data_IF_961847848297
#
_entry.id   IF_961847848297
#
_cell.length_a   1.000
_cell.length_b   1.000
_cell.length_c   1.000
_cell.angle_alpha   90.00
_cell.angle_beta   90.00
_cell.angle_gamma   90.00
#
_symmetry.space_group_name_H-M   'P 1'
#
loop_
_entity.id
_entity.type
_entity.pdbx_description
1 polymer ?
#
# COMPACT_ATOMS: atom_id res chain seq x y z
N UNK A 1 -7.82 -12.33 22.09
CA UNK A 1 -7.23 -12.18 21.70
C UNK A 1 -6.37 -12.96 20.87
N UNK A 2 -5.86 -12.50 21.02
CA UNK A 2 -5.28 -12.16 20.35
C UNK A 2 -4.39 -12.73 19.56
N UNK A 3 -4.11 -11.98 20.14
CA UNK A 3 -3.63 -12.14 18.51
C UNK A 3 -1.82 -12.80 19.07
N UNK A 4 -1.44 -13.90 17.59
CA UNK A 4 -0.72 -14.81 17.39
C UNK A 4 0.11 -14.41 16.71
N UNK A 5 0.27 -13.13 16.30
CA UNK A 5 1.03 -12.67 15.64
C UNK A 5 1.95 -11.54 16.23
N UNK A 6 3.60 -11.43 15.58
CA UNK A 6 4.37 -10.17 15.72
C UNK A 6 4.17 -9.39 15.07
N UNK A 7 4.62 -8.01 15.26
CA UNK A 7 4.92 -6.89 14.32
C UNK A 7 6.03 -6.26 14.57
N UNK A 8 7.36 -6.84 14.22
CA UNK A 8 8.27 -6.03 14.53
C UNK A 8 8.55 -4.46 13.85
N UNK A 9 9.61 -4.37 14.56
CA UNK A 9 10.07 -2.99 13.82
C UNK A 9 11.64 -3.52 13.14
N UNK A 10 11.35 -3.18 11.60
CA UNK A 10 12.83 -3.20 10.91
C UNK A 10 13.03 -1.45 10.61
N UNK A 11 14.04 -1.07 10.44
CA UNK A 11 14.97 0.08 9.47
C UNK A 11 15.37 -0.44 8.28
N UNK A 12 15.15 0.28 7.52
CA UNK A 12 15.66 0.11 5.77
C UNK A 12 15.98 1.24 5.32
N UNK A 13 17.08 1.61 5.04
CA UNK A 13 17.77 2.83 4.08
C UNK A 13 16.97 4.32 5.01
N UNK A 14 17.08 4.16 6.70
CA UNK A 14 16.22 5.30 7.43
C UNK A 14 15.37 5.52 7.75
N UNK A 15 14.31 4.54 6.69
CA UNK A 15 12.91 4.39 6.98
C UNK A 15 12.32 3.46 8.26
N UNK A 16 11.51 3.55 9.04
CA UNK A 16 11.41 2.62 10.13
C UNK A 16 9.80 2.32 9.52
N UNK A 17 9.79 0.91 9.42
CA UNK A 17 9.02 0.19 9.23
C UNK A 17 8.15 -0.99 10.29
N UNK A 18 6.81 -1.42 10.55
CA UNK A 18 6.27 -1.99 11.42
C UNK A 18 5.98 -3.58 9.92
N UNK A 19 6.73 -4.49 10.35
CA UNK A 19 6.31 -5.68 9.37
C UNK A 19 5.86 -6.79 9.82
N UNK A 20 4.54 -7.78 8.50
CA UNK A 20 4.28 -9.23 9.28
C UNK A 20 5.10 -9.67 8.97
N UNK A 21 5.73 -10.76 9.49
CA UNK A 21 6.74 -11.67 8.71
C UNK A 21 5.89 -13.15 7.81
N UNK A 22 5.33 -13.60 9.22
CA UNK A 22 4.18 -14.77 9.13
C UNK A 22 3.04 -14.76 7.82
N UNK A 23 3.59 -15.47 6.97
CA UNK A 23 2.93 -15.53 5.73
C UNK A 23 0.86 -15.39 5.82
N UNK A 24 0.35 -15.89 6.70
CA UNK A 24 -0.80 -16.70 6.94
C UNK A 24 -1.13 -15.11 8.20
N UNK A 25 -0.56 -14.67 8.60
CA UNK A 25 -1.07 -13.34 9.26
C UNK A 25 -0.93 -11.83 8.45
N UNK A 26 0.05 -12.24 7.24
CA UNK A 26 0.29 -11.45 6.15
C UNK A 26 -1.14 -11.42 5.37
N UNK A 27 -2.08 -12.53 5.11
CA UNK A 27 -3.04 -12.71 4.47
C UNK A 27 -4.40 -12.26 5.25
N UNK A 28 -4.28 -12.48 6.50
CA UNK A 28 -5.16 -12.16 7.57
C UNK A 28 -5.49 -10.26 8.07
N UNK A 29 -4.03 -9.48 7.75
CA UNK A 29 -4.32 -8.65 8.07
C UNK A 29 -4.98 -7.85 6.66
N UNK A 30 -4.25 -8.19 5.15
CA UNK A 30 -4.89 -7.57 3.86
C UNK A 30 -6.50 -8.16 3.65
N UNK A 31 -6.74 -9.01 3.96
CA UNK A 31 -8.29 -9.53 3.95
C UNK A 31 -9.20 -8.58 4.43
N UNK A 32 -8.91 -8.59 6.13
CA UNK A 32 -9.61 -7.75 7.00
C UNK A 32 -9.35 -6.73 7.66
N UNK A 33 -7.98 -5.86 7.61
CA UNK A 33 -8.16 -4.68 7.84
C UNK A 33 -7.83 -3.94 6.61
N UNK A 34 -7.04 -4.50 5.78
CA UNK A 34 -6.82 -3.44 4.45
C UNK A 34 -8.20 -3.38 3.59
N UNK A 35 -8.62 -4.27 3.20
CA UNK A 35 -10.16 -5.11 2.64
C UNK A 35 -11.19 -3.78 2.77
N UNK A 36 -11.10 -3.24 3.99
CA UNK A 36 -12.33 -2.56 5.19
C UNK A 36 -12.12 -0.95 4.23
N UNK A 37 -10.53 -1.00 3.68
CA UNK A 37 -10.53 0.53 3.58
C UNK A 37 -10.76 0.25 2.20
N UNK A 38 -10.30 -0.20 1.13
CA UNK A 38 -10.85 -0.24 -0.15
C UNK A 38 -12.56 -0.59 -0.09
N UNK A 39 -12.94 -1.50 0.13
CA UNK A 39 -14.18 -1.61 0.06
C UNK A 39 -14.93 0.44 0.79
N UNK A 40 -14.76 0.81 1.60
CA UNK A 40 -15.26 1.97 1.93
C UNK A 40 -14.74 3.25 0.86
N UNK A 41 -13.35 2.91 0.44
CA UNK A 41 -13.06 3.51 -1.07
C UNK A 41 -13.82 3.44 -2.02
N UNK A 42 -14.28 2.51 -1.80
CA UNK A 42 -15.33 2.20 -3.74
C UNK A 42 -16.41 2.84 -3.44
N UNK A 43 -17.86 1.98 -2.06
CA UNK A 43 -18.41 3.13 -1.94
C UNK A 43 -18.84 4.80 -1.85
N UNK A 44 -17.36 5.15 -1.37
CA UNK A 44 -17.19 6.85 -1.61
C UNK A 44 -17.40 7.14 -2.86
N UNK A 45 -16.61 6.51 -3.68
CA UNK A 45 -16.57 6.46 -5.17
C UNK A 45 -17.74 6.66 -5.81
N UNK A 46 -18.68 5.58 -5.24
CA UNK A 46 -20.04 4.69 -6.20
C UNK A 46 -19.47 3.62 -6.95
N UNK A 47 -18.89 3.13 -6.39
CA UNK A 47 -18.24 1.86 -6.98
C UNK A 47 -18.76 0.57 -6.35
N UNK A 48 -19.41 -0.36 -6.81
CA UNK A 48 -19.52 -1.65 -6.18
C UNK A 48 -18.55 -2.09 -5.77
N UNK A 49 -17.86 -2.61 -4.45
CA UNK A 49 -16.35 -3.04 -4.30
C UNK A 49 -16.79 -5.04 -4.99
N UNK A 50 -18.08 -5.52 -5.53
CA UNK A 50 -17.68 -6.35 -5.98
C UNK A 50 -17.28 -6.77 -7.28
N UNK A 51 -17.52 -5.27 -8.24
CA UNK A 51 -17.04 -5.34 -9.41
C UNK A 51 -15.56 -5.07 -9.41
N UNK A 52 -14.90 -5.29 -8.29
CA UNK A 52 -13.30 -5.09 -8.35
C UNK A 52 -12.30 -6.40 -8.55
N UNK A 53 -11.83 -6.72 -9.66
CA UNK A 53 -10.92 -7.55 -9.66
C UNK A 53 -9.94 -8.06 -8.49
N UNK A 54 -9.51 -6.99 -7.95
CA UNK A 54 -8.52 -7.16 -7.33
C UNK A 54 -9.06 -7.64 -5.98
N UNK A 55 -10.44 -7.20 -5.31
CA UNK A 55 -10.63 -7.56 -4.07
C UNK A 55 -11.40 -8.81 -4.37
N UNK A 56 -12.01 -9.44 -5.38
CA UNK A 56 -11.97 -10.72 -5.63
C UNK A 56 -11.44 -11.61 -5.05
N UNK A 57 -9.94 -10.90 -5.51
CA UNK A 57 -8.91 -12.48 -5.83
C UNK A 57 -8.14 -12.44 -4.54
N UNK A 58 -8.56 -11.35 -3.47
CA UNK A 58 -7.49 -11.41 -2.46
C UNK A 58 -7.87 -12.71 -1.49
N UNK A 59 -8.81 -13.12 -1.35
CA UNK A 59 -8.31 -14.15 -0.87
C UNK A 59 -8.16 -15.60 -1.14
N UNK A 60 -7.93 -15.64 -2.46
CA UNK A 60 -7.07 -16.36 -3.09
C UNK A 60 -5.92 -16.31 -3.37
N UNK A 61 -5.23 -15.33 -2.82
CA UNK A 61 -3.63 -15.14 -3.20
C UNK A 61 -2.30 -15.25 -1.73
N UNK A 62 -1.48 -16.03 -1.99
CA UNK A 62 -0.42 -16.48 -1.11
C UNK A 62 0.58 -15.00 -0.95
N UNK A 63 0.53 -14.76 0.44
CA UNK A 63 1.37 -13.47 0.59
C UNK A 63 2.78 -13.52 1.28
N UNK A 64 3.89 -12.97 1.26
CA UNK A 64 4.87 -13.19 1.62
C UNK A 64 5.90 -11.65 1.57
N UNK A 65 6.36 -11.45 2.44
CA UNK A 65 7.34 -9.67 3.11
C UNK A 65 8.64 -10.40 2.07
N UNK A 66 8.45 -9.27 1.58
CA UNK A 66 9.78 -8.97 0.48
C UNK A 66 10.33 -7.23 0.83
N UNK A 67 11.77 -7.56 0.40
CA UNK A 67 12.46 -6.11 0.22
C UNK A 67 12.64 -5.90 -1.20
N UNK A 68 12.11 -5.01 -1.69
CA UNK A 68 12.00 -5.07 -3.10
C UNK A 68 12.57 -3.32 -3.42
N UNK A 69 13.85 -3.57 -4.51
CA UNK A 69 14.05 -2.17 -5.49
C UNK A 69 12.37 -1.39 -5.81
N UNK A 70 12.65 -0.23 -5.37
CA UNK A 70 11.94 0.93 -6.10
C UNK A 70 11.13 0.89 -7.88
N UNK A 71 12.45 0.41 -8.04
CA UNK A 71 12.31 0.56 -9.75
C UNK A 71 11.77 -0.37 -10.06
N UNK A 72 11.23 -1.55 -9.54
CA UNK A 72 10.49 -2.81 -10.40
C UNK A 72 9.02 -2.52 -9.93
N UNK A 73 8.50 -1.30 -9.03
CA UNK A 73 7.73 -1.34 -8.62
C UNK A 73 6.58 -0.44 -9.85
N UNK A 74 5.49 -1.37 -10.16
CA UNK A 74 4.60 -0.41 -11.66
C UNK A 74 3.20 0.52 -10.84
N UNK A 75 3.05 2.13 -11.49
CA UNK A 75 2.03 2.40 -10.85
C UNK A 75 0.71 1.79 -11.96
N UNK A 76 -0.50 2.19 -11.81
CA UNK A 76 -1.56 1.80 -12.44
C UNK A 76 -2.03 3.07 -12.97
N UNK A 77 -1.68 3.19 -14.14
CA UNK A 77 -2.44 4.34 -15.30
C UNK A 77 -3.78 5.11 -14.91
N UNK A 78 -4.60 3.96 -14.31
CA UNK A 78 -5.49 4.04 -14.26
C UNK A 78 -5.83 4.66 -12.87
N UNK A 79 -5.13 4.53 -11.95
CA UNK A 79 -5.25 5.54 -10.27
C UNK A 79 -4.69 6.69 -10.37
N UNK A 80 -3.35 6.70 -11.48
CA UNK A 80 -2.80 8.05 -11.19
C UNK A 80 -3.64 8.86 -12.07
N UNK A 81 -4.37 8.68 -12.85
CA UNK A 81 -5.15 9.68 -13.91
C UNK A 81 -6.47 9.74 -13.24
N UNK A 82 -6.58 9.15 -12.38
CA UNK A 82 -8.20 9.06 -11.75
C UNK A 82 -8.32 10.38 -11.52
N UNK A 83 -9.82 10.80 -11.64
CA UNK A 83 -10.67 12.15 -11.25
C UNK A 83 -11.80 11.98 -11.14
N UNK A 84 -12.34 12.95 -10.22
CA UNK A 84 -13.90 12.99 -10.21
C UNK A 84 -14.47 14.31 -10.01
N UNK A 85 -14.51 14.98 -11.41
CA UNK A 85 -15.15 16.54 -11.77
C UNK A 85 -15.97 16.85 -11.08
N UNK A 86 -16.73 15.61 -10.46
CA UNK A 86 -18.24 16.56 -9.40
C UNK A 86 -17.91 16.96 -8.29
N UNK A 87 -16.79 16.34 -7.28
CA UNK A 87 -16.02 16.25 -6.28
C UNK A 87 -14.82 17.46 -6.63
N UNK A 88 -14.65 17.81 -7.59
CA UNK A 88 -13.03 18.81 -8.05
C UNK A 88 -12.22 17.75 -7.44
N UNK A 89 -12.39 16.53 -7.48
CA UNK A 89 -11.42 15.80 -6.72
C UNK A 89 -10.23 15.22 -7.94
N UNK A 90 -8.66 15.44 -7.79
CA UNK A 90 -7.84 15.30 -9.01
C UNK A 90 -6.84 14.27 -8.09
N UNK A 91 -6.83 12.56 -8.44
CA UNK A 91 -6.05 12.05 -8.01
C UNK A 91 -4.20 12.35 -7.80
N UNK A 92 -3.95 12.73 -8.35
CA UNK A 92 -2.14 13.30 -8.83
C UNK A 92 -1.98 14.31 -7.58
N UNK A 93 -2.94 15.23 -7.82
CA UNK A 93 -3.14 16.73 -6.67
C UNK A 93 -3.15 15.94 -5.25
N UNK A 94 -4.42 15.17 -5.20
CA UNK A 94 -4.35 14.74 -4.08
C UNK A 94 -3.07 13.78 -2.94
N UNK A 95 -2.31 13.33 -3.88
CA UNK A 95 -1.06 12.52 -4.02
C UNK A 95 -0.12 13.17 -3.29
N UNK A 96 0.11 14.68 -4.34
CA UNK A 96 1.23 15.35 -4.13
C UNK A 96 0.93 16.39 -3.03
N UNK A 97 0.16 16.29 -2.33
CA UNK A 97 -0.24 17.02 -1.09
C UNK A 97 0.34 16.13 -0.12
N UNK A 98 -0.53 14.80 -0.06
CA UNK A 98 -0.52 13.84 1.09
C UNK A 98 0.90 13.37 1.33
N UNK A 99 1.50 12.80 -0.13
CA UNK A 99 3.21 12.36 0.06
C UNK A 99 4.14 13.71 0.17
N UNK A 100 4.00 15.01 0.42
CA UNK A 100 4.30 15.97 1.25
C UNK A 100 4.63 15.92 2.39
N UNK A 101 2.79 15.99 3.25
CA UNK A 101 3.01 15.81 4.50
C UNK A 101 3.42 14.60 4.84
N UNK A 102 3.86 13.56 4.54
CA UNK A 102 4.32 12.85 4.52
C UNK A 102 5.79 12.78 4.99
N UNK A 103 5.90 13.09 3.81
CA UNK A 103 7.61 13.27 4.13
C UNK A 103 7.80 14.18 5.36
N UNK A 104 7.09 15.35 5.14
CA UNK A 104 7.21 16.37 6.91
C UNK A 104 7.35 15.37 7.94
N UNK A 105 6.58 14.25 8.19
CA UNK A 105 6.60 13.51 9.15
C UNK A 105 7.45 12.70 9.20
N UNK A 106 8.22 11.60 7.91
CA UNK A 106 9.21 10.67 8.79
C UNK A 106 10.09 11.80 8.28
N UNK A 107 10.67 12.73 7.83
CA UNK A 107 11.74 13.75 8.60
C UNK A 107 12.01 14.51 9.82
N UNK A 108 10.53 14.57 10.46
CA UNK A 108 10.89 14.56 11.86
C UNK A 108 10.46 13.76 12.63
N UNK A 109 10.54 12.78 12.24
CA UNK A 109 11.37 11.31 12.73
C UNK A 109 9.46 10.91 14.12
N UNK A 110 9.85 9.25 14.43
CA UNK A 110 8.07 8.62 15.00
C UNK A 110 7.41 8.41 13.76
N UNK A 111 7.97 8.25 12.44
CA UNK A 111 6.54 7.87 11.92
C UNK A 111 7.52 6.44 11.46
N UNK A 112 5.98 4.92 11.45
CA UNK A 112 6.49 3.71 11.11
C UNK A 112 5.65 3.29 10.18
N UNK A 113 6.09 3.46 9.18
CA UNK A 113 5.02 2.84 7.67
C UNK A 113 5.01 1.21 8.02
N UNK A 114 3.92 0.91 6.60
CA UNK A 114 3.73 -0.38 6.77
C UNK A 114 3.56 -0.66 5.45
N UNK A 115 4.59 -2.05 4.99
CA UNK A 115 4.77 -2.12 3.74
C UNK A 115 3.65 -1.99 2.43
N UNK A 116 4.20 -1.81 1.40
CA UNK A 116 3.60 -1.63 0.20
C UNK A 116 2.89 -2.86 -0.26
N UNK A 117 1.70 -3.04 -0.64
CA UNK A 117 1.05 -4.02 -1.06
C UNK A 117 1.19 -4.25 -2.57
N UNK A 118 1.45 -5.48 -3.36
CA UNK A 118 2.26 -5.25 -4.74
C UNK A 118 1.45 -7.01 -5.43
N UNK A 119 0.88 -6.71 -6.36
CA UNK A 119 0.58 -7.74 -6.88
C UNK A 119 1.66 -8.94 -7.74
N UNK A 120 1.86 -9.78 -7.68
CA UNK A 120 2.93 -10.19 -8.53
C UNK A 120 2.67 -10.69 -9.54
N UNK A 121 1.91 -10.75 -10.23
CA UNK A 121 2.33 -11.03 -11.74
C UNK A 121 2.65 -10.01 -12.99
N UNK A 122 2.65 -8.42 -12.31
CA UNK A 122 3.74 -7.51 -13.08
C UNK A 122 3.94 -6.64 -11.95
N UNK A 123 4.23 -6.89 -10.60
CA UNK A 123 4.51 -6.06 -9.86
C UNK A 123 3.97 -4.74 -9.70
N UNK A 124 3.04 -4.58 -9.68
CA UNK A 124 2.01 -3.05 -9.69
C UNK A 124 2.08 -2.98 -8.06
N UNK A 125 1.72 -2.12 -8.39
CA UNK A 125 1.50 -1.13 -6.99
C UNK A 125 -0.06 -1.31 -6.59
N UNK A 126 -0.63 -1.80 -5.63
CA UNK A 126 -2.18 -1.89 -5.32
C UNK A 126 -2.26 -1.10 -4.12
N UNK A 127 -1.85 -0.88 -3.16
CA UNK A 127 -1.83 0.28 -2.44
C UNK A 127 -0.74 0.33 -1.55
N UNK A 128 -0.68 2.04 -1.19
CA UNK A 128 1.00 2.54 -0.93
C UNK A 128 1.30 3.65 -2.13
N UNK A 129 0.39 3.82 -2.59
CA UNK A 129 0.78 5.20 -3.23
C UNK A 129 1.36 6.06 -2.73
N UNK A 130 0.88 7.06 -1.93
CA UNK A 130 1.21 7.92 -0.85
C UNK A 130 2.47 7.29 -0.24
N UNK A 131 2.52 6.71 0.70
CA UNK A 131 4.12 6.19 0.91
C UNK A 131 5.14 5.48 -0.73
N UNK A 132 4.76 4.79 -1.46
CA UNK A 132 5.53 4.84 -2.90
C UNK A 132 6.32 6.41 -3.05
N UNK A 133 5.47 7.12 -3.45
CA UNK A 133 5.64 8.74 -4.11
C UNK A 133 6.55 9.21 -3.20
N UNK A 134 6.17 9.51 -1.78
CA UNK A 134 7.17 9.79 -0.51
C UNK A 134 8.20 9.50 -1.01
N UNK A 135 8.74 8.10 -0.54
CA UNK A 135 10.13 7.36 -0.28
C UNK A 135 10.99 7.38 -1.55
N UNK A 136 9.87 7.51 -2.98
CA UNK A 136 11.09 7.73 -4.13
C UNK A 136 11.44 8.85 -4.11
N UNK A 137 10.98 10.01 -3.57
CA UNK A 137 11.07 11.47 -3.55
C UNK A 137 11.69 11.59 -2.48
N UNK A 138 12.13 10.66 -1.37
CA UNK A 138 13.33 10.65 -0.47
C UNK A 138 14.60 9.96 -1.20
N UNK A 139 14.47 9.95 -2.11
CA UNK A 139 15.86 8.68 -3.08
C UNK A 139 15.65 7.19 -2.68
N UNK A 140 15.21 6.78 -1.57
CA UNK A 140 15.47 5.39 -0.89
C UNK A 140 14.98 4.58 -2.72
N UNK A 141 16.05 3.76 -1.86
CA UNK A 141 16.21 2.95 -3.64
C UNK A 141 15.19 1.41 -2.87
N UNK A 142 15.77 0.89 -1.47
CA UNK A 142 14.81 -0.41 -1.26
C UNK A 142 13.46 -0.15 -0.35
N UNK A 143 12.74 -1.44 -0.18
CA UNK A 143 10.88 -1.16 0.48
C UNK A 143 11.24 -1.84 1.08
N UNK A 144 9.80 -2.09 1.99
CA UNK A 144 9.48 -3.24 2.24
C UNK A 144 8.42 -3.43 1.47
N UNK A 145 8.17 -4.70 0.97
CA UNK A 145 6.65 -4.70 0.48
C UNK A 145 5.62 -6.40 0.88
N UNK A 146 4.59 -6.31 0.85
CA UNK A 146 4.05 -7.53 0.91
C UNK A 146 3.40 -7.96 -0.84
N UNK A 147 4.43 -9.09 -0.85
CA UNK A 147 3.99 -9.79 -2.60
C UNK A 147 2.71 -10.79 -2.43
N UNK A 148 1.92 -10.53 -2.92
CA UNK A 148 0.68 -11.41 -2.96
C UNK A 148 0.40 -12.43 -4.93
N UNK A 149 0.69 -13.50 -4.51
CA UNK A 149 0.78 -14.49 -5.88
C UNK A 149 -0.56 -15.22 -5.57
N UNK A 150 -1.13 -15.30 -7.00
CA UNK A 150 -2.34 -16.13 -7.47
C UNK A 150 -1.62 -18.10 -7.44
#
# INVERSE_FOLDING_TARGET
MMDTWTTPIRRLEGVTYWVIENPEAIHDFINIEVRKEWEADARSEHRDPKDDPWLTTLTRRKWHLEIMDITQIKLDPDIMNYVDPERGYVFSKSLEKRSSELRQSIELGGVVLSPLIIRNEDTQLVDGYCRYTTLKAMSVSRIYTYVGSL
#
